data_IF_772821653166
#
_entry.id   IF_772821653166
#
_cell.length_a   1.000
_cell.length_b   1.000
_cell.length_c   1.000
_cell.angle_alpha   90.00
_cell.angle_beta   90.00
_cell.angle_gamma   90.00
#
_symmetry.space_group_name_H-M   'P 1'
#
loop_
_entity.id
_entity.type
_entity.pdbx_description
1 polymer ?
#
# COMPACT_ATOMS: atom_id res chain seq x y z
N UNK A 1 -11.03 -30.83 3.45
CA UNK A 1 -10.72 -29.68 3.97
C UNK A 1 -11.07 -29.69 5.55
N UNK A 2 -9.99 -28.96 6.47
CA UNK A 2 -10.00 -29.69 7.45
C UNK A 2 -11.41 -28.18 8.18
N UNK A 3 -11.71 -29.02 9.32
CA UNK A 3 -12.75 -28.85 10.26
C UNK A 3 -12.08 -27.40 11.42
N UNK A 4 -10.70 -27.03 11.06
CA UNK A 4 -10.18 -25.67 11.53
C UNK A 4 -11.20 -24.50 12.44
N UNK A 5 -11.17 -24.30 13.72
CA UNK A 5 -12.32 -23.44 14.27
C UNK A 5 -11.00 -22.06 13.74
N UNK A 6 -12.90 -21.03 13.40
CA UNK A 6 -12.41 -19.60 13.03
C UNK A 6 -12.00 -18.53 14.19
N UNK A 7 -10.65 -18.02 13.56
CA UNK A 7 -10.57 -17.16 14.03
C UNK A 7 -11.34 -15.92 13.32
N UNK A 8 -12.49 -15.44 13.32
CA UNK A 8 -13.26 -14.12 13.13
C UNK A 8 -12.48 -13.51 14.24
N UNK A 9 -11.49 -12.76 14.45
CA UNK A 9 -10.72 -11.63 14.85
C UNK A 9 -11.90 -10.85 15.17
N UNK A 10 -12.91 -10.93 16.25
CA UNK A 10 -14.06 -10.30 17.32
C UNK A 10 -12.73 -9.41 18.66
N UNK A 11 -12.16 -9.50 18.46
CA UNK A 11 -11.02 -9.05 19.13
C UNK A 11 -9.78 -8.99 18.71
N UNK A 12 -9.20 -7.49 19.14
CA UNK A 12 -7.98 -7.24 18.86
C UNK A 12 -6.86 -7.92 19.15
N UNK A 13 -6.02 -8.23 18.95
CA UNK A 13 -4.76 -9.08 19.09
C UNK A 13 -3.53 -9.15 18.29
N UNK A 14 -2.48 -9.61 19.19
CA UNK A 14 -1.47 -10.52 18.51
C UNK A 14 -1.46 -11.59 17.83
N UNK A 15 -1.05 -11.49 16.36
CA UNK A 15 -1.46 -12.99 15.73
C UNK A 15 0.41 -13.29 16.43
N UNK A 16 0.60 -14.73 16.42
CA UNK A 16 2.05 -14.81 16.81
C UNK A 16 2.37 -15.77 15.49
N UNK A 17 1.34 -16.11 14.48
CA UNK A 17 1.97 -17.15 13.52
C UNK A 17 0.75 -17.09 12.61
N UNK A 18 0.48 -16.18 11.56
CA UNK A 18 -0.52 -16.36 10.25
C UNK A 18 -0.31 -17.85 9.74
N UNK A 19 0.85 -18.87 9.42
CA UNK A 19 1.06 -20.25 9.02
C UNK A 19 0.12 -20.81 9.76
N UNK A 20 -0.34 -20.74 11.03
CA UNK A 20 -0.70 -21.30 12.19
C UNK A 20 -2.23 -21.09 11.96
N UNK A 21 -2.66 -20.15 11.39
CA UNK A 21 -4.35 -19.56 11.40
C UNK A 21 -4.79 -20.17 10.21
N UNK A 22 -5.92 -20.41 9.93
CA UNK A 22 -6.37 -21.20 9.06
C UNK A 22 -7.11 -19.67 8.60
N UNK A 23 -7.48 -19.00 7.43
CA UNK A 23 -7.75 -18.26 7.14
C UNK A 23 -9.16 -18.61 5.40
N UNK A 24 -10.21 -18.67 5.28
CA UNK A 24 -10.72 -19.18 4.25
C UNK A 24 -10.38 -17.73 3.37
N UNK A 25 -10.14 -18.03 2.33
CA UNK A 25 -10.19 -16.96 1.46
C UNK A 25 -11.77 -15.99 0.91
N UNK A 26 -11.79 -15.32 1.64
CA UNK A 26 -12.83 -13.98 1.95
C UNK A 26 -12.88 -13.40 0.52
N UNK A 27 -13.95 -13.55 -0.36
CA UNK A 27 -14.30 -12.71 -1.44
C UNK A 27 -13.66 -11.71 -0.91
N UNK A 28 -12.46 -11.02 -1.31
CA UNK A 28 -12.09 -9.63 -1.10
C UNK A 28 -12.81 -8.59 -2.12
N UNK A 29 -13.30 -7.25 -1.28
CA UNK A 29 -14.03 -6.28 -2.22
C UNK A 29 -13.34 -5.92 -2.94
N UNK A 30 -11.53 -5.84 -3.25
CA UNK A 30 -10.98 -5.11 -4.48
C UNK A 30 -11.16 -6.22 -5.94
N UNK A 31 -11.44 -7.51 -5.32
CA UNK A 31 -12.13 -7.95 -6.67
C UNK A 31 -13.30 -7.58 -7.77
N UNK A 32 -14.20 -6.31 -6.86
CA UNK A 32 -14.47 -5.37 -7.73
C UNK A 32 -14.04 -4.69 -8.87
N UNK A 33 -13.08 -4.12 -8.93
CA UNK A 33 -12.17 -4.11 -9.95
C UNK A 33 -11.72 -5.61 -10.32
N UNK A 34 -12.08 -5.96 -11.57
CA UNK A 34 -11.37 -7.28 -11.93
C UNK A 34 -10.11 -7.84 -12.12
N UNK A 35 -9.44 -8.64 -12.39
CA UNK A 35 -8.13 -9.07 -12.03
C UNK A 35 -6.92 -8.26 -11.27
N UNK A 36 -7.10 -8.17 -10.09
CA UNK A 36 -6.06 -7.25 -9.60
C UNK A 36 -5.01 -8.70 -9.61
N UNK A 37 -3.63 -7.93 -9.34
CA UNK A 37 -2.15 -9.19 -9.87
C UNK A 37 -2.32 -9.52 -8.41
N UNK A 38 -2.48 -8.40 -7.22
CA UNK A 38 -2.17 -8.76 -5.74
C UNK A 38 -3.83 -8.60 -5.07
N UNK A 39 -4.10 -8.86 -3.90
CA UNK A 39 -5.18 -8.11 -3.36
C UNK A 39 -4.88 -8.97 -1.78
N UNK A 40 -4.35 -7.90 -0.98
CA UNK A 40 -4.15 -8.36 0.53
C UNK A 40 -5.28 -7.15 1.05
N UNK A 41 -6.53 -8.14 1.64
CA UNK A 41 -7.21 -7.67 2.46
C UNK A 41 -6.73 -8.34 4.04
N UNK A 42 -5.74 -7.09 4.35
CA UNK A 42 -5.09 -6.90 5.67
C UNK A 42 -5.87 -7.19 6.95
N UNK A 43 -7.37 -7.43 7.34
CA UNK A 43 -7.75 -8.10 7.59
C UNK A 43 -7.61 -9.56 8.24
N UNK A 44 -7.51 -10.02 6.86
CA UNK A 44 -7.06 -11.52 6.70
C UNK A 44 -5.85 -11.01 5.54
N UNK A 45 -4.58 -11.23 6.69
CA UNK A 45 -3.59 -10.92 5.63
C UNK A 45 -2.83 -12.31 4.63
N UNK A 46 -3.73 -12.62 4.18
CA UNK A 46 -3.98 -13.87 3.04
C UNK A 46 -4.12 -13.04 1.86
N UNK A 47 -3.27 -13.24 0.62
CA UNK A 47 -3.81 -12.84 -0.83
C UNK A 47 -5.24 -13.40 -1.24
N UNK A 48 -6.21 -12.52 -1.56
CA UNK A 48 -7.17 -12.76 -2.05
C UNK A 48 -7.37 -12.71 -3.98
N UNK A 49 -6.29 -12.37 -4.58
CA UNK A 49 -6.44 -12.39 -6.08
C UNK A 49 -5.90 -13.93 -6.19
N UNK A 50 -5.37 -14.62 -5.11
CA UNK A 50 -4.90 -16.38 -5.26
C UNK A 50 -4.07 -16.75 -6.08
N UNK A 51 -3.15 -15.49 -6.75
CA UNK A 51 -1.63 -16.12 -7.30
C UNK A 51 -0.75 -16.22 -6.37
N UNK A 52 -0.87 -16.81 -5.18
CA UNK A 52 0.20 -17.36 -4.29
C UNK A 52 1.24 -16.09 -3.28
N UNK A 53 0.84 -14.86 -3.86
CA UNK A 53 1.20 -13.87 -2.87
C UNK A 53 1.00 -14.06 -1.06
N UNK A 54 1.64 -13.67 -0.24
CA UNK A 54 1.79 -13.89 1.48
C UNK A 54 2.63 -12.73 1.51
N UNK A 55 1.52 -12.12 2.79
CA UNK A 55 2.23 -11.17 3.57
C UNK A 55 2.94 -11.84 5.04
N UNK A 56 4.31 -11.48 5.15
CA UNK A 56 5.41 -11.72 5.82
C UNK A 56 4.85 -10.95 7.56
N UNK A 57 4.11 -11.72 8.62
CA UNK A 57 4.36 -11.04 9.89
C UNK A 57 5.56 -10.29 10.06
N UNK A 58 5.35 -8.84 10.95
CA UNK A 58 6.59 -8.46 11.36
C UNK A 58 6.02 -8.26 13.15
N UNK A 59 6.17 -6.88 13.52
CA UNK A 59 5.38 -6.80 14.86
C UNK A 59 4.53 -5.73 14.79
N UNK A 60 3.34 -6.35 13.97
CA UNK A 60 1.82 -5.30 13.83
C UNK A 60 0.86 -6.14 14.97
N UNK A 61 -0.27 -5.30 15.22
CA UNK A 61 -1.25 -5.52 15.42
C UNK A 61 -2.27 -6.31 14.39
N UNK A 62 -2.89 -7.04 14.41
CA UNK A 62 -3.99 -7.13 13.41
C UNK A 62 -5.38 -6.67 14.36
N UNK A 63 -5.92 -5.67 13.80
CA UNK A 63 -7.20 -4.68 14.25
C UNK A 63 -8.74 -5.65 13.24
N UNK A 64 -9.79 -4.86 13.93
CA UNK A 64 -10.78 -5.14 12.92
C UNK A 64 -11.43 -4.49 11.61
N UNK A 65 -9.60 -3.44 11.34
CA UNK A 65 -9.78 -2.50 9.62
C UNK A 65 -8.92 -2.82 9.33
N UNK A 66 -7.63 -3.87 9.62
CA UNK A 66 -6.33 -3.89 9.03
C UNK A 66 -5.18 -4.45 9.89
N UNK A 67 -3.90 -4.04 9.74
CA UNK A 67 -2.88 -3.96 10.80
C UNK A 67 -2.26 -2.28 11.19
N UNK A 68 -2.28 -2.65 12.68
CA UNK A 68 -1.51 -1.53 13.20
C UNK A 68 -0.18 -1.34 13.42
N UNK A 69 0.69 -0.58 13.05
CA UNK A 69 2.18 -0.82 12.75
C UNK A 69 2.18 0.46 13.78
N UNK A 70 3.72 -0.03 15.11
CA UNK A 70 3.67 0.70 16.19
C UNK A 70 4.98 1.62 15.88
N UNK A 71 5.21 1.54 14.76
CA UNK A 71 6.77 2.26 14.64
C UNK A 71 7.65 1.87 14.75
N UNK A 72 8.20 0.32 14.75
CA UNK A 72 9.69 -0.55 15.12
C UNK A 72 9.22 -1.05 14.02
N UNK A 73 8.47 -1.86 13.20
CA UNK A 73 8.70 -2.45 11.93
C UNK A 73 7.40 -2.68 10.90
N UNK A 74 8.40 -2.91 9.67
CA UNK A 74 6.59 -3.51 9.06
C UNK A 74 6.57 -5.00 8.79
N UNK A 75 5.81 -4.79 7.64
CA UNK A 75 5.10 -6.27 7.09
C UNK A 75 6.13 -6.14 5.81
N UNK A 76 7.35 -7.60 5.35
CA UNK A 76 7.46 -7.71 4.05
C UNK A 76 6.13 -8.94 3.29
N UNK A 77 6.23 -8.36 1.89
CA UNK A 77 5.39 -9.06 1.40
C UNK A 77 6.08 -10.31 0.32
N UNK A 78 5.51 -11.14 -0.30
CA UNK A 78 6.00 -11.68 -1.20
C UNK A 78 5.90 -10.94 -2.55
N UNK A 79 5.03 -9.99 -2.31
CA UNK A 79 4.59 -9.47 -3.72
C UNK A 79 6.01 -8.73 -4.58
N UNK A 80 6.24 -9.35 -5.36
CA UNK A 80 7.34 -8.72 -6.45
C UNK A 80 7.05 -9.61 -7.87
N UNK A 81 7.40 -8.46 -9.06
CA UNK A 81 6.52 -9.23 -9.96
C UNK A 81 7.48 -8.26 -11.55
N UNK A 82 8.38 -9.10 -11.82
CA UNK A 82 9.67 -8.41 -12.85
C UNK A 82 8.95 -7.81 -14.02
N UNK A 83 9.53 -6.76 -14.75
CA UNK A 83 9.23 -6.89 -16.35
C UNK A 83 7.81 -6.09 -16.32
N UNK A 84 7.39 -5.79 -14.98
CA UNK A 84 6.16 -4.73 -15.38
C UNK A 84 6.29 -2.98 -15.61
N UNK A 85 5.90 -2.74 -16.25
CA UNK A 85 6.05 -0.92 -17.13
C UNK A 85 5.47 -0.02 -16.09
N UNK A 86 4.28 -0.60 -15.94
CA UNK A 86 2.92 0.37 -15.09
C UNK A 86 2.21 -0.25 -14.08
N UNK A 87 1.54 0.11 -13.75
CA UNK A 87 0.97 -0.55 -12.21
C UNK A 87 -0.28 0.56 -11.75
N UNK A 88 -1.39 0.02 -11.90
CA UNK A 88 -2.22 0.87 -10.59
C UNK A 88 -2.55 0.27 -9.60
N UNK A 89 -2.32 1.24 -8.12
CA UNK A 89 -2.71 0.39 -6.91
C UNK A 89 -3.26 1.14 -6.21
N UNK A 90 -4.24 0.40 -4.98
CA UNK A 90 -4.98 0.68 -3.83
C UNK A 90 -4.95 0.32 -2.89
N UNK A 91 -4.41 1.39 -1.55
CA UNK A 91 -4.91 0.92 -0.30
C UNK A 91 -4.97 2.43 0.35
N UNK A 92 -5.55 1.65 2.08
CA UNK A 92 -5.72 3.02 2.81
C UNK A 92 -5.27 3.08 4.24
N UNK A 93 -4.94 3.96 4.34
CA UNK A 93 -3.96 4.10 5.88
C UNK A 93 -4.09 5.53 6.41
N UNK A 94 -3.89 5.17 7.87
CA UNK A 94 -4.16 6.27 8.78
C UNK A 94 -2.57 6.66 9.23
N UNK A 95 -2.22 7.40 9.36
CA UNK A 95 -0.70 7.78 10.42
C UNK A 95 -1.17 7.87 12.10
N UNK A 96 -1.12 8.16 12.68
CA UNK A 96 -0.83 8.08 14.30
C UNK A 96 -0.23 9.69 14.91
N UNK A 97 0.88 9.30 13.65
CA UNK A 97 2.18 9.98 14.11
C UNK A 97 2.25 10.99 12.98
N UNK A 98 2.62 12.31 12.51
CA UNK A 98 2.63 13.40 11.86
C UNK A 98 3.93 13.91 11.73
N UNK A 99 4.94 13.75 12.92
CA UNK A 99 5.86 14.34 13.52
C UNK A 99 6.99 13.94 12.99
N UNK A 100 7.11 12.36 12.40
CA UNK A 100 8.05 11.97 12.10
C UNK A 100 8.36 11.96 10.55
N UNK A 101 9.41 11.33 9.65
CA UNK A 101 9.37 10.34 8.28
C UNK A 101 8.97 9.50 8.73
N UNK A 102 8.10 9.01 7.84
CA UNK A 102 7.57 7.41 7.65
C UNK A 102 6.86 6.79 6.11
N UNK A 103 7.25 5.58 6.42
CA UNK A 103 6.95 4.94 4.94
C UNK A 103 5.74 3.84 4.78
N UNK A 104 4.55 4.40 4.02
CA UNK A 104 3.01 4.04 4.09
C UNK A 104 3.54 2.54 3.36
N UNK A 105 4.12 2.77 2.55
CA UNK A 105 4.29 1.70 1.06
C UNK A 105 6.08 1.54 0.44
N UNK A 106 6.63 0.86 0.57
CA UNK A 106 7.53 0.77 -0.34
C UNK A 106 8.20 0.00 -1.12
N UNK A 107 8.41 -0.71 -2.11
CA UNK A 107 9.11 -1.54 -3.16
C UNK A 107 10.31 -1.38 -4.10
N UNK A 108 10.96 0.11 -3.97
CA UNK A 108 12.05 0.67 -4.52
C UNK A 108 13.34 0.07 -4.23
N UNK A 109 14.16 -0.15 -5.12
CA UNK A 109 15.54 -0.37 -5.26
C UNK A 109 16.18 0.83 -6.21
N UNK A 110 17.24 1.12 -4.94
CA UNK A 110 17.73 2.58 -5.45
C UNK A 110 19.34 2.36 -5.86
N UNK A 111 20.03 0.68 -5.91
CA UNK A 111 20.95 0.68 -6.64
C UNK A 111 21.20 1.22 -8.13
N UNK A 112 22.46 1.90 -7.88
CA UNK A 112 22.82 2.31 -9.37
C UNK A 112 23.11 1.18 -10.41
N UNK A 113 22.24 1.33 -11.42
CA UNK A 113 22.47 0.31 -12.71
C UNK A 113 21.19 -0.84 -12.69
N UNK A 114 20.55 -0.75 -11.22
CA UNK A 114 19.42 -1.50 -10.95
C UNK A 114 18.06 -1.10 -10.16
N UNK A 115 17.98 0.34 -10.47
CA UNK A 115 16.78 1.10 -9.60
C UNK A 115 15.88 1.24 -9.92
N UNK A 116 14.63 1.19 -9.29
CA UNK A 116 13.43 0.94 -9.80
C UNK A 116 12.26 1.01 -8.60
N UNK A 117 10.73 0.96 -8.99
CA UNK A 117 9.79 0.69 -8.17
C UNK A 117 9.42 2.50 -7.47
N UNK A 118 8.36 2.08 -6.81
CA UNK A 118 7.60 3.32 -5.76
C UNK A 118 7.72 3.39 -4.25
N UNK A 119 7.46 4.58 -3.57
CA UNK A 119 6.90 4.56 -2.43
C UNK A 119 6.34 5.52 -2.11
N UNK A 120 5.09 5.26 -1.44
CA UNK A 120 4.48 6.55 -0.22
C UNK A 120 5.11 6.56 0.81
N UNK A 121 5.45 8.06 1.08
CA UNK A 121 5.94 8.40 2.27
C UNK A 121 5.31 9.36 2.74
N UNK A 122 5.75 9.77 4.06
CA UNK A 122 5.06 10.68 4.60
C UNK A 122 6.30 11.53 5.11
N UNK A 123 6.31 13.35 4.96
CA UNK A 123 7.23 13.47 5.13
C UNK A 123 6.62 14.86 6.00
N UNK A 124 7.32 14.86 7.26
CA UNK A 124 7.17 16.32 8.47
C UNK A 124 7.43 17.36 8.49
N UNK A 125 8.10 17.57 7.54
CA UNK A 125 8.88 18.73 7.09
C UNK A 125 7.64 19.12 5.97
N UNK A 126 7.10 20.30 6.08
CA UNK A 126 5.49 20.57 5.39
C UNK A 126 4.45 19.54 5.39
N UNK A 127 4.19 18.74 6.82
CA UNK A 127 3.34 17.68 6.96
C UNK A 127 2.40 17.33 5.75
N UNK A 128 3.05 16.71 4.88
CA UNK A 128 2.88 15.95 3.49
C UNK A 128 2.62 15.12 3.09
N UNK A 129 2.12 14.10 2.04
CA UNK A 129 2.58 12.85 1.42
C UNK A 129 3.17 13.22 0.30
N UNK A 130 3.96 12.00 0.03
CA UNK A 130 5.24 12.29 -1.07
C UNK A 130 4.80 10.92 -1.64
N UNK A 131 4.68 11.13 -2.90
CA UNK A 131 4.67 10.01 -4.02
C UNK A 131 6.18 9.78 -4.25
N UNK A 132 7.09 8.77 -3.91
CA UNK A 132 8.21 8.66 -4.61
C UNK A 132 8.37 7.53 -5.57
N UNK A 133 9.41 7.67 -6.14
CA UNK A 133 9.75 6.95 -7.45
C UNK A 133 11.52 6.81 -7.60
N UNK A 134 11.85 5.37 -7.93
CA UNK A 134 13.02 5.01 -8.03
C UNK A 134 13.94 5.12 -8.96
N UNK A 135 14.53 5.50 -9.77
CA UNK A 135 15.12 5.24 -11.18
C UNK A 135 16.56 4.52 -11.28
N UNK A 136 16.58 3.68 -13.05
CA UNK A 136 17.83 2.99 -13.04
C UNK A 136 19.33 3.11 -12.95
N UNK A 137 19.62 4.67 -12.90
CA UNK A 137 20.64 5.35 -11.99
C UNK A 137 21.06 5.51 -10.80
N UNK A 138 19.71 4.96 -10.27
CA UNK A 138 19.78 4.95 -8.31
C UNK A 138 19.55 5.83 -7.73
N UNK A 139 19.11 7.13 -8.43
CA UNK A 139 18.37 8.36 -8.12
C UNK A 139 17.13 8.05 -8.01
N UNK A 140 16.17 9.38 -6.86
CA UNK A 140 14.54 9.17 -6.07
C UNK A 140 13.94 10.45 -6.83
N UNK A 141 12.94 10.22 -7.51
CA UNK A 141 12.05 11.51 -7.93
C UNK A 141 11.27 11.13 -6.60
N UNK A 142 10.45 12.54 -6.02
CA UNK A 142 9.91 13.30 -5.21
C UNK A 142 8.61 13.80 -5.11
N UNK A 143 7.76 13.40 -5.23
CA UNK A 143 6.32 14.52 -5.86
C UNK A 143 5.05 14.45 -4.77
N UNK A 144 5.07 15.79 -4.58
CA UNK A 144 4.33 16.17 -3.99
C UNK A 144 3.08 17.19 -3.94
N UNK A 145 2.13 17.35 -3.87
CA UNK A 145 0.94 18.36 -3.18
C UNK A 145 0.87 19.74 -2.27
N UNK A 146 1.56 20.98 -2.99
CA UNK A 146 1.77 21.71 -2.07
C UNK A 146 0.08 22.60 -1.22
N UNK A 147 0.69 22.71 -0.55
CA UNK A 147 -0.84 23.16 0.37
C UNK A 147 -1.76 22.38 1.00
N UNK A 148 -1.26 21.06 1.20
CA UNK A 148 -2.46 19.82 1.46
C UNK A 148 -1.32 19.21 2.74
N UNK A 149 -2.37 18.85 3.48
CA UNK A 149 -1.40 18.58 4.78
C UNK A 149 -1.87 16.97 5.17
N UNK A 150 -1.81 16.34 5.69
CA UNK A 150 -2.28 15.20 6.32
C UNK A 150 -2.38 15.02 7.35
N UNK A 151 -3.31 14.94 8.01
CA UNK A 151 -3.90 14.75 9.23
C UNK A 151 -4.03 13.46 10.27
N UNK A 152 -3.47 13.89 11.50
CA UNK A 152 -3.18 12.76 12.04
C UNK A 152 -4.68 11.81 12.59
N UNK A 153 -4.67 10.51 13.09
CA UNK A 153 -6.23 9.87 12.91
C UNK A 153 -6.66 9.48 11.81
N UNK A 154 -6.86 10.30 10.87
CA UNK A 154 -7.38 10.40 9.54
C UNK A 154 -6.97 9.33 8.73
N UNK A 155 -8.15 8.82 8.21
CA UNK A 155 -7.88 7.80 7.10
C UNK A 155 -8.12 8.01 6.04
N UNK A 156 -7.07 7.66 4.89
CA UNK A 156 -6.73 8.00 3.26
C UNK A 156 -6.83 7.28 2.88
N UNK A 157 -7.62 6.98 1.92
CA UNK A 157 -7.73 6.42 0.39
C UNK A 157 -6.88 6.12 -0.39
N UNK A 158 -6.03 6.09 -0.93
CA UNK A 158 -4.87 6.35 -1.77
C UNK A 158 -4.91 5.61 -2.93
N UNK A 159 -5.29 5.91 -4.26
CA UNK A 159 -4.99 5.17 -5.79
C UNK A 159 -3.84 6.09 -6.62
N UNK A 160 -3.04 4.94 -6.59
CA UNK A 160 -1.78 5.56 -7.30
C UNK A 160 -1.89 4.54 -8.67
N UNK A 161 -1.03 5.22 -9.41
CA UNK A 161 -0.66 5.28 -11.02
C UNK A 161 0.67 5.25 -11.16
N UNK A 162 1.36 4.25 -11.38
CA UNK A 162 2.50 4.49 -11.76
C UNK A 162 2.37 4.02 -13.15
N UNK A 163 2.55 4.74 -14.06
CA UNK A 163 2.06 4.72 -15.75
C UNK A 163 3.46 4.92 -16.60
N UNK A 164 3.59 3.48 -17.85
CA UNK A 164 4.88 3.77 -18.42
C UNK A 164 4.88 4.70 -19.29
N UNK A 165 3.78 5.36 -19.80
CA UNK A 165 3.79 6.95 -20.03
C UNK A 165 4.53 8.47 -19.52
N UNK A 166 4.77 7.91 -18.25
CA UNK A 166 5.84 9.12 -17.55
C UNK A 166 4.45 10.03 -16.55
N UNK A 167 3.25 9.28 -16.83
CA UNK A 167 2.24 10.23 -15.90
C UNK A 167 1.81 9.66 -15.14
N UNK A 168 3.20 9.45 -13.39
CA UNK A 168 2.69 9.00 -12.25
C UNK A 168 1.84 9.71 -11.35
N UNK A 169 0.97 9.33 -10.83
CA UNK A 169 0.01 10.12 -10.04
C UNK A 169 -0.69 9.35 -8.53
N UNK A 170 -0.99 9.56 -7.63
CA UNK A 170 -1.76 10.07 -6.10
C UNK A 170 -2.57 10.34 -6.02
N UNK A 171 -3.78 9.48 -6.03
CA UNK A 171 -5.45 9.90 -5.24
C UNK A 171 -5.83 9.66 -4.00
N UNK A 172 -5.84 10.80 -3.40
CA UNK A 172 -6.36 10.56 -2.03
C UNK A 172 -7.94 10.60 -1.73
N UNK A 173 -8.62 10.16 -1.09
CA UNK A 173 -10.00 10.41 -1.01
C UNK A 173 -10.59 11.66 -0.80
N UNK A 174 -9.56 12.54 -0.18
CA UNK A 174 -9.90 13.96 0.13
C UNK A 174 -10.12 14.80 -1.11
N UNK A 175 -9.92 14.31 -2.22
CA UNK A 175 -9.39 14.87 -3.30
C UNK A 175 -7.79 15.46 -3.88
N UNK A 176 -7.28 15.29 -2.88
CA UNK A 176 -5.66 15.38 -2.97
C UNK A 176 -5.21 14.92 -3.84
N UNK A 177 -4.49 15.46 -5.01
CA UNK A 177 -3.93 14.90 -6.14
C UNK A 177 -2.70 15.08 -6.22
N UNK A 178 -1.85 14.08 -5.99
CA UNK A 178 0.04 14.36 -6.53
C UNK A 178 -0.45 14.09 -8.05
N UNK A 179 0.15 14.69 -9.09
CA UNK A 179 0.87 14.34 -10.35
C UNK A 179 2.31 14.79 -10.46
N UNK A 180 2.51 13.99 -11.53
CA UNK A 180 4.17 14.00 -12.06
C UNK A 180 4.51 13.26 -13.30
N UNK A 181 5.40 14.46 -14.11
CA UNK A 181 5.64 13.62 -15.29
C UNK A 181 6.87 13.79 -15.73
N UNK A 182 7.85 12.71 -15.32
CA UNK A 182 9.39 13.08 -14.78
C UNK A 182 9.54 12.54 -16.35
N UNK A 183 11.08 13.13 -16.69
CA UNK A 183 12.09 12.51 -17.32
C UNK A 183 13.02 11.15 -17.72
N UNK A 184 12.43 10.20 -18.41
CA UNK A 184 13.10 8.48 -18.35
C UNK A 184 12.19 8.07 -17.94
N UNK A 185 12.29 6.53 -18.13
CA UNK A 185 11.14 5.20 -17.71
C UNK A 185 11.50 4.75 -16.99
N UNK A 186 10.77 4.00 -16.09
CA UNK A 186 10.48 3.52 -14.78
C UNK A 186 10.36 1.83 -15.83
N UNK A 187 11.55 1.54 -15.09
CA UNK A 187 11.43 0.33 -15.29
C UNK A 187 11.26 -0.52 -14.30
N UNK A 188 10.57 -1.83 -14.44
CA UNK A 188 10.13 -2.96 -13.24
C UNK A 188 9.76 -2.36 -11.72
N UNK A 189 8.56 -1.79 -12.19
CA UNK A 189 7.95 -1.22 -11.14
C UNK A 189 7.38 -2.12 -9.68
N UNK A 190 7.26 -2.82 -9.89
CA UNK A 190 7.32 -3.58 -8.73
C UNK A 190 8.32 -5.19 -8.77
N UNK A 191 9.30 -5.00 -8.84
CA UNK A 191 11.16 -5.44 -9.27
C UNK A 191 10.87 -5.82 -7.89
N UNK A 192 10.93 -5.66 -6.73
CA UNK A 192 11.38 -6.13 -5.40
C UNK A 192 9.80 -6.43 -4.62
N UNK A 193 10.22 -6.71 -3.50
CA UNK A 193 9.16 -7.03 -2.46
C UNK A 193 8.79 -5.88 -1.89
N UNK A 194 7.38 -5.81 -1.76
CA UNK A 194 6.21 -4.84 -1.32
C UNK A 194 6.45 -4.72 0.14
N UNK A 195 7.08 -3.36 0.82
CA UNK A 195 7.15 -3.40 2.11
C UNK A 195 5.84 -2.35 2.61
N UNK A 196 5.36 -3.08 3.56
CA UNK A 196 4.18 -2.08 4.48
C UNK A 196 4.33 -1.86 5.64
N UNK A 197 4.38 -0.47 5.61
CA UNK A 197 4.33 0.13 6.38
C UNK A 197 6.03 0.48 6.65
N UNK A 198 7.19 0.22 6.15
CA UNK A 198 8.33 0.41 6.52
C UNK A 198 9.13 0.35 4.95
N UNK A 199 10.53 1.08 5.06
CA UNK A 199 11.38 1.57 3.87
C UNK A 199 11.86 0.03 3.44
N UNK A 200 11.89 -0.22 2.48
CA UNK A 200 12.77 -1.69 1.56
C UNK A 200 14.08 -1.48 2.50
N UNK A 201 14.79 -0.49 2.83
CA UNK A 201 15.95 -0.74 3.13
C UNK A 201 15.97 -0.73 4.49
N UNK A 202 14.69 -0.75 5.64
CA UNK A 202 14.48 -1.28 7.07
C UNK A 202 15.32 0.24 7.86
N UNK A 203 15.24 1.54 6.80
CA UNK A 203 15.24 3.02 8.23
C UNK A 203 14.81 3.44 8.52
N UNK A 204 13.19 3.59 8.05
CA UNK A 204 12.09 3.98 8.83
C UNK A 204 10.64 3.20 8.90
N UNK A 205 9.99 3.82 9.74
CA UNK A 205 8.99 2.98 10.25
C UNK A 205 7.84 3.70 10.35
N UNK A 206 6.50 2.77 9.86
CA UNK A 206 5.19 3.72 10.13
C UNK A 206 4.74 3.57 11.47
N UNK A 207 3.86 4.71 11.78
CA UNK A 207 3.16 4.90 12.73
C UNK A 207 1.73 4.91 12.53
N UNK A 208 0.82 4.16 12.52
CA UNK A 208 -0.44 4.36 11.93
C UNK A 208 -1.05 2.94 11.82
N UNK A 209 -1.47 2.78 10.53
CA UNK A 209 -2.74 1.33 10.43
C UNK A 209 -2.34 1.46 8.77
N UNK A 210 -2.38 0.33 8.14
CA UNK A 210 -3.25 0.05 6.97
C UNK A 210 -3.71 -1.22 6.53
N UNK A 211 -5.50 -0.85 5.98
CA UNK A 211 -6.15 -1.68 6.00
C UNK A 211 -5.99 -2.34 4.98
N UNK A 212 -5.37 -2.44 3.61
CA UNK A 212 -5.43 -3.43 2.45
C UNK A 212 -4.57 -2.95 1.85
N UNK A 213 -4.01 -3.85 1.04
CA UNK A 213 -3.37 -3.23 -0.45
C UNK A 213 -3.87 -4.01 -1.99
N UNK A 214 -4.05 -3.16 -2.96
CA UNK A 214 -4.57 -4.12 -4.18
C UNK A 214 -4.11 -3.63 -5.16
N UNK A 215 -2.69 -4.14 -6.36
CA UNK A 215 -2.68 -3.75 -7.24
C UNK A 215 -2.75 -4.64 -8.34
N UNK A 216 -3.25 -3.62 -9.64
CA UNK A 216 -3.23 -4.33 -11.02
C UNK A 216 -2.68 -3.95 -12.27
N UNK A 217 -2.15 -4.92 -13.32
CA UNK A 217 -1.14 -4.17 -14.45
C UNK A 217 -1.79 -3.66 -15.20
N UNK A 218 -2.36 -2.63 -15.30
CA UNK A 218 -3.14 -1.56 -15.89
C UNK A 218 -3.11 -0.50 -15.55
N UNK A 219 -2.73 0.99 -16.48
CA UNK A 219 -2.98 1.86 -16.08
C UNK A 219 -4.56 2.41 -16.21
N UNK A 220 -4.84 2.86 -14.61
CA UNK A 220 -6.15 3.41 -14.56
C UNK A 220 -6.17 4.80 -15.04
N UNK A 221 -7.13 4.91 -15.66
CA UNK A 221 -8.24 6.14 -16.12
C UNK A 221 -8.95 6.76 -14.82
N UNK A 222 -8.84 8.28 -15.33
CA UNK A 222 -9.33 8.78 -14.28
C UNK A 222 -10.32 8.50 -13.55
N UNK A 223 -11.29 7.67 -14.62
CA UNK A 223 -13.02 6.82 -14.35
C UNK A 223 -12.34 6.04 -13.46
N UNK A 224 -11.40 4.64 -13.62
CA UNK A 224 -11.15 3.78 -12.95
C UNK A 224 -10.79 4.44 -11.58
N UNK A 225 -10.50 5.45 -11.69
CA UNK A 225 -9.34 6.56 -10.33
C UNK A 225 -10.36 6.20 -9.10
N UNK A 226 -11.49 7.06 -9.54
CA UNK A 226 -12.59 7.37 -8.83
C UNK A 226 -13.13 6.37 -8.56
N UNK A 227 -13.79 5.05 -9.21
CA UNK A 227 -14.09 4.06 -8.86
C UNK A 227 -13.45 3.40 -7.75
N UNK A 228 -11.76 3.17 -8.05
CA UNK A 228 -11.53 2.62 -6.67
C UNK A 228 -10.96 3.12 -5.57
N UNK A 229 -11.08 4.58 -6.00
CA UNK A 229 -11.51 5.50 -4.42
C UNK A 229 -12.52 5.22 -3.59
N UNK A 230 -13.67 5.10 -4.66
CA UNK A 230 -14.96 5.03 -3.88
C UNK A 230 -14.96 3.09 -3.39
N UNK A 231 -14.58 2.71 -3.91
CA UNK A 231 -14.36 1.03 -3.60
C UNK A 231 -13.45 1.36 -2.07
N UNK A 232 -12.61 1.78 -2.19
CA UNK A 232 -11.54 2.03 -0.74
C UNK A 232 -12.38 2.38 0.14
N UNK A 233 -13.13 3.66 -0.06
CA UNK A 233 -13.85 4.07 0.83
C UNK A 233 -14.98 3.61 1.52
N UNK A 234 -15.68 2.81 0.28
CA UNK A 234 -16.66 1.34 1.21
C UNK A 234 -16.19 0.33 1.42
N UNK A 235 -15.15 -0.09 1.73
CA UNK A 235 -14.49 -1.08 2.49
C UNK A 235 -14.20 -0.52 3.76
N UNK A 236 -13.51 0.73 4.10
CA UNK A 236 -13.36 1.41 5.26
C UNK A 236 -14.44 1.32 6.02
N UNK A 237 -16.09 1.84 5.63
CA UNK A 237 -16.98 2.30 6.07
C UNK A 237 -17.78 0.95 6.46
N UNK A 238 -17.24 -0.33 5.64
CA UNK A 238 -18.08 -1.77 6.16
C UNK A 238 -17.12 -2.11 7.43
N UNK A 239 -15.95 -1.93 7.64
CA UNK A 239 -14.94 -1.93 8.81
C UNK A 239 -15.36 -0.84 9.97
N UNK A 240 -16.47 0.09 10.01
CA UNK A 240 -16.61 1.05 10.72
C UNK A 240 -15.60 2.47 10.83
N UNK A 241 -14.99 2.60 9.78
CA UNK A 241 -14.17 3.70 10.20
C UNK A 241 -14.34 4.40 8.79
N UNK A 242 -14.46 6.07 9.31
CA UNK A 242 -14.82 7.06 8.38
C UNK A 242 -13.08 7.45 7.81
N UNK A 243 -13.60 7.54 6.15
CA UNK A 243 -12.78 8.16 5.33
C UNK A 243 -12.84 9.84 5.20
#
# INVERSE_FOLDING_TARGET
>A
MGNGTRILLNSDGVITNWEKQYFEPVKSPLAAIANPIVAFDLLTPVDNSRHGFSVQQGVQILKGYGLEFPGSAGSQTTFAKSGLSGLSFLTAFRLSAVDVFQYVLDCRDLTPGTGHGYAITFNPAGQRLELRVGWPDGSQGIYFQEGKTIVAGQWYVACGVISPNRNHKLTLSDGTAIAASPAGYLLNVAGNKLMLGASAAGSSMMKGDLAFFGAWEKEFTAGDTLTAVALGKNIMALRGQAV
#
